data_IF_048977511624
#
_entry.id   IF_048977511624
#
_cell.length_a   1.000
_cell.length_b   1.000
_cell.length_c   1.000
_cell.angle_alpha   90.00
_cell.angle_beta   90.00
_cell.angle_gamma   90.00
#
_symmetry.space_group_name_H-M   'P 1'
#
loop_
_entity.id
_entity.type
_entity.pdbx_description
1 polymer ?
#
# COMPACT_ATOMS: atom_id res chain seq x y z
N UNK A 1 -0.14 -22.54 -11.11
CA UNK A 1 0.48 -20.83 -11.64
C UNK A 1 -0.58 -20.47 -11.13
N UNK A 2 -0.28 -18.93 -11.24
CA UNK A 2 -1.36 -18.03 -10.54
C UNK A 2 -2.63 -17.94 -10.72
N UNK A 3 -2.68 -18.71 -11.03
CA UNK A 3 -4.34 -18.48 -11.78
C UNK A 3 -4.92 -20.52 -11.68
N UNK A 4 -5.62 -20.64 -10.55
CA UNK A 4 -6.04 -21.76 -10.08
C UNK A 4 -7.49 -21.84 -9.68
N UNK A 5 -8.14 -22.93 -9.88
CA UNK A 5 -9.65 -22.90 -10.38
C UNK A 5 -10.08 -22.97 -9.15
N UNK A 6 -9.75 -23.02 -7.70
CA UNK A 6 -10.30 -22.83 -6.63
C UNK A 6 -10.15 -21.38 -5.78
N UNK A 7 -10.54 -20.62 -6.75
CA UNK A 7 -10.73 -19.15 -6.36
C UNK A 7 -11.56 -17.97 -7.26
N UNK A 8 -12.78 -17.36 -6.57
CA UNK A 8 -13.29 -16.98 -7.46
C UNK A 8 -12.87 -15.65 -7.80
N UNK A 9 -11.79 -15.29 -7.98
CA UNK A 9 -11.04 -13.42 -7.47
C UNK A 9 -9.32 -14.34 -7.67
N UNK A 10 -8.93 -13.48 -8.86
CA UNK A 10 -7.13 -13.23 -8.90
C UNK A 10 -6.72 -12.16 -7.78
N UNK A 11 -6.18 -12.73 -6.67
CA UNK A 11 -5.54 -11.37 -5.50
C UNK A 11 -4.29 -11.74 -5.63
N UNK A 12 -3.14 -10.77 -6.41
CA UNK A 12 -1.54 -11.57 -6.40
C UNK A 12 -1.51 -10.36 -5.67
N UNK A 13 -0.21 -10.53 -4.38
CA UNK A 13 0.40 -9.72 -4.20
C UNK A 13 1.84 -8.71 -5.01
N UNK A 14 1.13 -7.77 -4.59
CA UNK A 14 2.76 -6.61 -4.75
C UNK A 14 2.98 -6.88 -6.66
N UNK A 15 1.77 -6.94 -7.37
CA UNK A 15 2.21 -6.69 -8.74
C UNK A 15 2.39 -4.99 -8.77
N UNK A 16 3.43 -5.41 -10.17
CA UNK A 16 4.09 -3.82 -10.24
C UNK A 16 3.01 -2.79 -11.51
N UNK A 17 2.62 -1.78 -12.00
CA UNK A 17 2.33 -1.07 -12.36
C UNK A 17 2.23 -1.52 -14.16
N UNK A 18 2.96 -1.70 -14.48
CA UNK A 18 3.45 -2.65 -15.74
C UNK A 18 2.57 -4.10 -15.72
N UNK A 19 2.94 -4.73 -14.55
CA UNK A 19 1.89 -6.19 -14.80
C UNK A 19 0.51 -5.84 -14.72
N UNK A 20 0.19 -4.95 -14.03
CA UNK A 20 -1.82 -4.42 -13.94
C UNK A 20 -1.71 -3.95 -15.54
N UNK A 21 -0.87 -3.14 -16.38
CA UNK A 21 -1.65 -2.29 -17.63
C UNK A 21 -1.68 -4.12 -18.23
N UNK A 22 -0.39 -4.60 -18.14
CA UNK A 22 -0.39 -5.87 -19.26
C UNK A 22 -1.85 -6.50 -19.13
N UNK A 23 -1.96 -7.20 -17.84
CA UNK A 23 -3.21 -8.14 -17.42
C UNK A 23 -4.74 -7.48 -17.96
N UNK A 24 -4.76 -5.96 -17.66
CA UNK A 24 -5.87 -5.40 -18.08
C UNK A 24 -6.52 -4.97 -19.57
N UNK A 25 -4.68 -5.40 -20.37
CA UNK A 25 -5.00 -5.16 -21.81
C UNK A 25 -5.14 -6.91 -22.11
N UNK A 26 -4.99 -7.91 -21.30
CA UNK A 26 -5.00 -9.20 -21.89
C UNK A 26 -6.45 -9.57 -21.33
N UNK A 27 -7.44 -8.89 -20.29
CA UNK A 27 -8.40 -9.28 -19.63
C UNK A 27 -8.32 -10.52 -18.61
N UNK A 28 -9.15 -10.87 -18.09
CA UNK A 28 -9.36 -12.55 -17.19
C UNK A 28 -10.78 -12.49 -16.98
N UNK A 29 -10.63 -14.14 -16.86
CA UNK A 29 -12.06 -14.61 -16.47
C UNK A 29 -12.86 -14.31 -15.33
N UNK A 30 -12.19 -13.72 -14.62
CA UNK A 30 -12.64 -13.45 -13.00
C UNK A 30 -12.21 -11.88 -12.65
N UNK A 31 -12.60 -11.36 -11.68
CA UNK A 31 -11.77 -9.77 -10.92
C UNK A 31 -10.45 -10.34 -10.59
N UNK A 32 -9.95 -9.16 -10.95
CA UNK A 32 -8.21 -8.98 -10.44
C UNK A 32 -8.46 -7.94 -9.23
N UNK A 33 -7.89 -8.50 -8.08
CA UNK A 33 -7.76 -6.99 -6.75
C UNK A 33 -6.75 -7.53 -6.12
N UNK A 34 -5.35 -7.22 -6.17
CA UNK A 34 -4.69 -7.52 -5.33
C UNK A 34 -4.88 -7.26 -3.86
N UNK A 35 -4.12 -8.40 -3.51
CA UNK A 35 -4.37 -8.38 -1.66
C UNK A 35 -3.80 -7.45 -1.14
N UNK A 36 -2.82 -7.49 -1.96
CA UNK A 36 -1.46 -6.28 -1.06
C UNK A 36 -0.47 -5.60 -1.95
N UNK A 37 -0.88 -4.39 -1.94
CA UNK A 37 0.09 -3.57 -2.87
C UNK A 37 0.46 -2.67 -2.00
N UNK A 38 1.69 -1.75 -2.91
CA UNK A 38 2.10 -0.37 -2.52
C UNK A 38 2.76 -0.11 -1.10
N UNK A 39 3.57 -1.29 -0.66
CA UNK A 39 4.27 -1.46 0.66
C UNK A 39 4.60 0.05 1.03
N UNK A 40 3.91 0.49 2.23
CA UNK A 40 3.74 1.47 2.87
C UNK A 40 4.80 1.42 3.67
N UNK A 41 5.71 1.08 4.21
CA UNK A 41 7.13 1.17 5.14
C UNK A 41 7.95 2.71 4.87
N UNK A 42 8.00 3.04 5.93
CA UNK A 42 8.90 4.43 5.73
C UNK A 42 8.10 5.36 4.67
N UNK A 43 9.57 6.01 4.13
CA UNK A 43 8.94 6.52 2.69
C UNK A 43 8.93 6.19 1.53
N UNK A 44 7.48 5.77 1.15
CA UNK A 44 7.03 4.86 0.14
C UNK A 44 6.28 4.96 -0.24
N UNK A 45 5.18 4.45 -1.15
CA UNK A 45 4.46 4.05 -1.80
C UNK A 45 4.16 5.16 -3.41
N UNK A 46 5.42 5.24 -3.68
CA UNK A 46 5.58 5.49 -5.23
C UNK A 46 5.16 4.66 -6.02
N UNK A 47 4.71 5.29 -7.23
CA UNK A 47 4.01 5.39 -8.58
C UNK A 47 2.51 4.39 -8.33
N UNK A 48 1.63 5.26 -7.11
CA UNK A 48 -0.15 4.73 -6.85
C UNK A 48 -0.65 5.20 -7.71
N UNK A 49 -0.53 6.52 -8.57
CA UNK A 49 -1.11 6.93 -9.65
C UNK A 49 -1.02 6.22 -10.96
N UNK A 50 0.20 5.60 -11.51
CA UNK A 50 0.33 4.29 -12.06
C UNK A 50 -0.79 3.04 -12.30
N UNK A 51 -0.48 2.58 -11.29
CA UNK A 51 -1.61 1.62 -11.00
C UNK A 51 -2.51 1.45 -10.91
N UNK A 52 -3.27 3.13 -10.14
CA UNK A 52 -4.90 3.52 -10.10
C UNK A 52 -4.79 4.07 -11.63
N UNK A 53 -4.07 4.38 -12.55
CA UNK A 53 -4.52 4.63 -14.27
C UNK A 53 -4.83 3.40 -14.94
N UNK A 54 -3.60 2.12 -14.35
CA UNK A 54 -4.51 0.83 -15.06
C UNK A 54 -5.56 0.75 -14.57
N UNK A 55 -5.75 0.14 -13.14
CA UNK A 55 -7.46 0.08 -13.01
C UNK A 55 -8.61 0.61 -13.40
N UNK A 56 -8.34 1.93 -13.20
CA UNK A 56 -9.20 2.58 -13.63
C UNK A 56 -9.84 2.47 -15.57
N UNK A 57 -8.67 2.02 -16.07
CA UNK A 57 -8.71 2.07 -17.42
C UNK A 57 -9.34 0.46 -17.78
N UNK A 58 -8.78 -0.59 -17.18
CA UNK A 58 -9.22 -1.96 -17.70
C UNK A 58 -10.40 -2.36 -16.39
N UNK A 59 -11.69 -3.27 -16.97
CA UNK A 59 -13.25 -3.26 -16.15
C UNK A 59 -12.49 -4.73 -15.52
N UNK A 60 -11.77 -5.75 -15.90
CA UNK A 60 -11.42 -6.99 -15.10
C UNK A 60 -10.62 -6.25 -13.97
N UNK A 61 -10.01 -5.06 -14.14
CA UNK A 61 -8.66 -4.89 -12.95
C UNK A 61 -10.15 -4.17 -11.29
N UNK A 62 -10.19 -4.33 -10.46
CA UNK A 62 -11.18 -3.81 -9.80
C UNK A 62 -10.78 -3.53 -8.06
N UNK A 63 -9.70 -2.75 -8.25
CA UNK A 63 -9.36 -2.13 -6.93
C UNK A 63 -7.78 -2.97 -6.44
N UNK A 64 -7.24 -2.59 -5.31
CA UNK A 64 -6.05 -3.35 -4.51
C UNK A 64 -6.31 -2.79 -2.97
N UNK A 65 -5.53 -3.59 -2.10
CA UNK A 65 -5.33 -3.06 -1.21
C UNK A 65 -4.28 -2.79 -0.40
N UNK A 66 -3.44 -1.23 -0.33
CA UNK A 66 -2.37 -1.00 0.40
C UNK A 66 -1.71 -2.09 1.70
N UNK A 67 -0.59 -2.25 1.69
CA UNK A 67 -0.15 -2.77 2.66
C UNK A 67 1.03 -1.89 3.36
N UNK A 68 0.67 -1.05 4.61
CA UNK A 68 -0.52 -1.61 5.44
C UNK A 68 -1.48 -0.37 6.22
N UNK A 69 -2.32 -0.46 6.55
CA UNK A 69 -2.96 0.67 7.20
C UNK A 69 -2.01 1.32 8.67
N UNK A 70 -1.27 0.72 9.69
CA UNK A 70 -0.66 1.46 10.73
C UNK A 70 0.22 0.62 11.15
N UNK A 71 0.99 1.48 10.95
CA UNK A 71 2.69 1.34 12.03
C UNK A 71 2.45 0.68 13.80
N UNK A 72 3.11 -0.73 13.41
CA UNK A 72 3.25 -1.90 14.87
C UNK A 72 3.71 -1.07 15.40
N UNK A 73 4.43 0.14 15.91
CA UNK A 73 5.55 0.54 16.97
C UNK A 73 4.99 0.95 18.10
N UNK A 74 5.58 0.07 19.14
CA UNK A 74 5.21 0.20 20.64
C UNK A 74 5.42 1.47 21.45
N UNK A 75 4.72 2.50 21.79
CA UNK A 75 5.16 3.12 22.46
C UNK A 75 5.83 3.60 23.48
N UNK A 76 7.03 4.43 23.59
CA UNK A 76 7.99 4.41 24.76
C UNK A 76 8.33 5.64 25.04
N UNK A 77 8.87 5.96 26.34
CA UNK A 77 9.67 7.24 26.85
C UNK A 77 10.79 7.66 27.10
N UNK A 78 11.76 8.33 26.49
CA UNK A 78 13.00 7.95 27.24
C UNK A 78 13.45 9.20 28.72
N UNK A 79 14.22 9.40 28.70
CA UNK A 79 14.79 9.42 30.15
C UNK A 79 14.37 11.10 30.35
N UNK A 80 14.49 11.32 29.05
CA UNK A 80 14.30 13.01 28.46
C UNK A 80 12.56 13.21 28.73
N UNK A 81 11.76 12.41 28.55
CA UNK A 81 10.15 12.30 28.87
C UNK A 81 10.04 12.19 27.20
N UNK A 82 10.70 12.19 25.96
CA UNK A 82 10.27 12.09 24.60
C UNK A 82 9.41 10.92 24.44
N UNK A 83 8.77 11.05 23.89
CA UNK A 83 7.73 9.77 23.52
C UNK A 83 8.60 9.71 21.82
N UNK A 84 8.84 7.56 21.85
CA UNK A 84 9.21 7.34 20.90
C UNK A 84 8.32 5.72 20.16
N UNK A 85 8.77 5.46 19.03
CA UNK A 85 8.12 4.11 18.90
C UNK A 85 9.22 2.92 19.10
N UNK A 86 9.41 2.26 19.62
CA UNK A 86 10.19 0.59 19.69
C UNK A 86 9.33 -0.51 18.37
N UNK A 87 10.76 -1.08 18.06
CA UNK A 87 10.01 -2.05 17.08
C UNK A 87 11.10 -3.27 17.38
N UNK A 88 11.11 -4.35 16.11
CA UNK A 88 12.28 -5.45 16.62
C UNK A 88 13.58 -5.26 16.99
N UNK A 89 14.19 -5.88 18.13
CA UNK A 89 15.49 -5.29 18.77
C UNK A 89 15.11 -4.42 19.92
N UNK A 90 14.12 -3.81 20.30
CA UNK A 90 14.36 -3.10 21.11
C UNK A 90 13.70 -3.41 22.91
N UNK A 91 13.35 -4.80 22.90
CA UNK A 91 12.59 -5.47 23.84
C UNK A 91 13.60 -6.68 24.44
N UNK A 92 14.66 -6.21 24.27
CA UNK A 92 15.80 -7.65 24.93
C UNK A 92 17.20 -7.73 24.23
N UNK A 93 18.27 -8.09 24.76
CA UNK A 93 19.43 -8.28 24.41
C UNK A 93 19.67 -9.57 23.56
N UNK A 94 19.95 -10.03 22.31
CA UNK A 94 19.98 -11.46 21.30
C UNK A 94 18.94 -11.71 21.55
N UNK A 95 18.19 -11.37 20.90
CA UNK A 95 16.49 -11.79 20.68
C UNK A 95 16.55 -11.56 19.13
N UNK A 96 16.04 -12.63 18.97
CA UNK A 96 15.42 -13.14 16.92
C UNK A 96 14.70 -11.62 17.02
N UNK A 97 15.01 -10.79 15.74
CA UNK A 97 14.59 -10.19 15.09
C UNK A 97 14.27 -9.77 13.57
N UNK A 98 12.99 -9.40 13.34
CA UNK A 98 13.47 -8.73 11.56
C UNK A 98 13.11 -7.27 12.02
N UNK A 99 13.70 -6.69 12.55
CA UNK A 99 14.01 -5.15 12.86
C UNK A 99 12.31 -4.41 13.00
N UNK A 100 12.72 -3.27 12.10
CA UNK A 100 11.79 -2.28 11.60
C UNK A 100 10.54 -3.04 10.99
N UNK A 101 10.93 -3.97 10.20
CA UNK A 101 9.37 -4.65 9.53
C UNK A 101 8.48 -4.70 9.74
N UNK A 102 7.95 -4.26 10.71
CA UNK A 102 6.51 -4.15 11.37
C UNK A 102 6.38 -2.90 11.14
N UNK A 103 7.12 -1.43 10.55
CA UNK A 103 6.39 -0.33 10.71
C UNK A 103 6.12 0.12 9.18
N UNK A 104 4.78 -0.48 8.79
CA UNK A 104 4.38 -0.49 7.33
C UNK A 104 3.28 0.29 7.03
N UNK A 105 2.67 0.81 7.83
CA UNK A 105 1.64 1.82 8.06
C UNK A 105 1.95 3.23 6.74
N UNK A 106 0.71 3.41 6.49
CA UNK A 106 0.06 4.28 6.41
C UNK A 106 0.18 5.85 7.07
N UNK A 107 -0.42 5.47 8.09
CA UNK A 107 -0.59 5.67 9.42
C UNK A 107 0.73 5.52 10.67
N UNK A 108 1.46 6.61 11.82
CA UNK A 108 1.99 6.35 12.48
C UNK A 108 1.15 5.46 13.59
N UNK A 109 1.87 5.06 14.75
CA UNK A 109 1.08 3.86 15.64
C UNK A 109 0.45 5.07 16.38
N UNK A 110 0.47 6.64 16.52
CA UNK A 110 -0.78 7.11 17.11
C UNK A 110 -2.00 7.70 15.97
N UNK A 111 -2.00 7.54 15.40
CA UNK A 111 -2.95 7.27 13.97
C UNK A 111 -2.77 8.45 12.77
N UNK A 112 -1.02 8.80 13.36
CA UNK A 112 -0.72 10.74 12.81
C UNK A 112 0.01 10.02 11.37
N UNK A 113 -0.99 10.87 9.92
CA UNK A 113 -1.11 10.57 8.70
C UNK A 113 0.31 10.37 8.57
N UNK A 114 1.08 9.47 7.53
CA UNK A 114 2.15 9.81 6.98
C UNK A 114 2.17 10.61 5.23
N UNK A 115 2.58 11.52 5.01
CA UNK A 115 2.97 12.11 3.84
C UNK A 115 2.37 11.49 2.46
N UNK A 116 2.56 10.04 2.62
CA UNK A 116 1.68 9.35 1.19
C UNK A 116 0.24 8.70 1.45
N UNK A 117 0.00 9.34 2.29
CA UNK A 117 -1.79 9.48 3.18
C UNK A 117 -2.27 10.72 1.95
N UNK A 118 -1.44 11.66 1.70
CA UNK A 118 -2.07 12.41 0.65
C UNK A 118 -2.17 12.28 -0.67
N UNK A 119 -1.07 11.01 -1.25
CA UNK A 119 -1.45 10.66 -2.49
C UNK A 119 -2.41 9.28 -2.66
N UNK A 120 -2.96 8.87 -1.11
CA UNK A 120 -3.75 7.81 -1.36
C UNK A 120 -5.10 8.63 -1.34
N UNK A 121 -5.18 9.70 -0.83
CA UNK A 121 -6.50 10.33 -0.75
C UNK A 121 -6.64 10.94 -2.26
N UNK A 122 -5.39 11.74 -2.75
CA UNK A 122 -6.06 12.24 -4.62
C UNK A 122 -5.98 11.00 -5.26
N UNK A 123 -5.34 10.28 -5.44
CA UNK A 123 -5.52 8.78 -6.11
C UNK A 123 -6.94 7.96 -5.59
N UNK A 124 -7.52 8.10 -4.57
CA UNK A 124 -8.74 7.09 -4.63
C UNK A 124 -9.71 8.24 -4.68
N UNK A 125 -9.67 9.44 -4.66
CA UNK A 125 -10.98 10.50 -4.76
C UNK A 125 -12.17 10.01 -6.05
N UNK A 126 -13.20 10.15 -5.81
CA UNK A 126 -14.44 9.49 -6.69
C UNK A 126 -14.51 10.77 -7.71
N UNK A 127 -13.78 11.60 -8.15
CA UNK A 127 -13.84 12.56 -9.32
C UNK A 127 -12.31 13.11 -9.96
N UNK A 128 -12.33 13.28 -11.22
CA UNK A 128 -11.19 13.21 -11.66
C UNK A 128 -11.86 14.49 -12.61
N UNK A 129 -10.71 15.67 -12.42
CA UNK A 129 -11.00 17.10 -12.96
C UNK A 129 -9.68 17.35 -14.10
N UNK A 130 -10.10 17.34 -15.32
CA UNK A 130 -9.14 17.81 -17.15
C UNK A 130 -9.57 18.98 -17.20
N UNK A 131 -7.90 19.82 -17.25
CA UNK A 131 -8.08 21.24 -17.89
C UNK A 131 -7.94 21.07 -19.22
N UNK A 132 -9.44 21.65 -20.12
CA UNK A 132 -9.38 21.13 -21.69
C UNK A 132 -8.58 22.72 -22.55
N UNK A 133 -9.11 23.52 -21.90
CA UNK A 133 -8.40 25.13 -22.53
C UNK A 133 -7.79 25.77 -21.07
N UNK A 134 -6.55 25.98 -20.81
CA UNK A 134 -5.95 26.65 -20.04
C UNK A 134 -5.36 28.31 -20.97
N UNK A 135 -5.67 29.51 -20.52
CA UNK A 135 -4.71 30.40 -20.99
C UNK A 135 -3.20 30.81 -20.62
#
# INVERSE_FOLDING_TARGET
GLWEYNTDMYVPQYPSAAWLEEVGKKGSDRPVVPSEYSHAMGNSSGNLDLQWQAIYKYPNLQGAYIWDWVDQGMEAVDENGRVYYKYGGDYGTDMPSDGNFLCNGIVNPDRTPHPAMAEVKYTHQNFAVEAVDLP
#
